data_IF_064867602387
#
_entry.id   IF_064867602387
#
_cell.length_a   1.000
_cell.length_b   1.000
_cell.length_c   1.000
_cell.angle_alpha   90.00
_cell.angle_beta   90.00
_cell.angle_gamma   90.00
#
_symmetry.space_group_name_H-M   'P 1'
#
loop_
_entity.id
_entity.type
_entity.pdbx_description
1 polymer ?
#
# COMPACT_ATOMS: atom_id res chain seq x y z
N UNK A 1 38.55 11.59 -19.01
CA UNK A 1 37.52 11.32 -17.92
C UNK A 1 36.28 10.86 -18.95
N UNK A 2 35.83 9.79 -17.73
CA UNK A 2 34.09 9.06 -18.06
C UNK A 2 33.25 10.23 -17.92
N UNK A 3 32.33 10.46 -18.74
CA UNK A 3 31.16 11.62 -18.57
C UNK A 3 30.31 10.66 -17.44
N UNK A 4 30.44 11.13 -15.75
CA UNK A 4 29.17 10.68 -14.98
C UNK A 4 28.20 10.86 -15.84
N UNK A 5 27.52 8.96 -16.15
CA UNK A 5 26.30 9.21 -16.68
C UNK A 5 25.19 9.77 -15.69
N UNK A 6 24.11 10.20 -16.46
CA UNK A 6 23.13 11.00 -15.21
C UNK A 6 22.64 9.85 -14.16
N UNK A 7 22.09 10.06 -13.25
CA UNK A 7 21.54 9.17 -11.86
C UNK A 7 20.14 8.99 -13.22
N UNK A 8 19.63 7.33 -13.33
CA UNK A 8 18.74 7.17 -14.00
C UNK A 8 17.37 6.85 -12.99
N UNK A 9 17.73 6.72 -12.01
CA UNK A 9 16.45 6.77 -10.70
C UNK A 9 16.38 8.25 -9.96
N UNK A 10 15.45 9.15 -9.85
CA UNK A 10 15.24 10.11 -8.98
C UNK A 10 14.39 10.25 -7.84
N UNK A 11 14.84 9.41 -6.43
CA UNK A 11 14.25 9.22 -5.41
C UNK A 11 13.25 10.40 -4.83
N UNK A 12 12.11 10.40 -4.39
CA UNK A 12 11.07 11.30 -4.15
C UNK A 12 11.99 12.18 -2.72
N UNK A 13 12.59 11.58 -2.03
CA UNK A 13 12.90 11.94 -0.75
C UNK A 13 14.01 12.58 -0.67
N UNK A 14 14.94 12.55 -2.03
CA UNK A 14 16.19 13.12 -2.23
C UNK A 14 15.91 14.53 -3.34
N UNK A 15 15.18 14.77 -3.86
CA UNK A 15 14.25 15.90 -4.81
C UNK A 15 13.87 17.08 -3.93
N UNK A 16 13.89 16.81 -2.41
CA UNK A 16 13.37 17.88 -1.61
C UNK A 16 14.39 18.11 -0.61
N UNK A 17 13.69 19.33 -0.14
CA UNK A 17 14.64 19.96 1.33
C UNK A 17 13.79 19.77 2.18
N UNK A 18 12.34 19.25 2.32
CA UNK A 18 11.31 18.96 3.24
C UNK A 18 10.68 17.70 2.77
N UNK A 19 11.33 16.73 3.76
CA UNK A 19 11.13 14.89 3.23
C UNK A 19 9.28 14.97 2.79
N UNK A 20 9.01 15.75 4.77
CA UNK A 20 7.60 15.15 4.50
C UNK A 20 6.60 16.32 3.52
N UNK A 21 5.65 16.22 3.16
CA UNK A 21 4.49 17.11 2.63
C UNK A 21 3.12 16.53 3.14
N UNK A 22 2.13 17.33 3.71
CA UNK A 22 0.87 17.05 3.41
C UNK A 22 -0.22 16.14 2.06
N UNK A 23 -1.02 15.59 2.38
CA UNK A 23 -1.83 15.14 1.67
C UNK A 23 -2.88 16.15 1.27
N UNK A 24 -3.08 16.94 0.17
CA UNK A 24 -4.00 18.01 0.18
C UNK A 24 -4.92 17.56 -1.21
N UNK A 25 -6.09 18.68 -1.00
CA UNK A 25 -7.12 17.99 -1.98
C UNK A 25 -7.13 17.14 -3.28
N UNK A 26 -5.82 18.23 -3.75
CA UNK A 26 -5.06 18.51 -5.57
C UNK A 26 -4.55 16.46 -5.50
N UNK A 27 -3.82 16.31 -4.28
CA UNK A 27 -3.03 14.96 -3.93
C UNK A 27 -4.31 13.39 -4.53
N UNK A 28 -5.49 14.08 -3.97
CA UNK A 28 -6.77 13.03 -3.82
C UNK A 28 -7.23 12.64 -5.35
N UNK A 29 -6.49 13.72 -6.37
CA UNK A 29 -7.85 13.55 -7.31
C UNK A 29 -7.16 12.55 -8.38
N UNK A 30 -8.26 11.91 -8.82
CA UNK A 30 -7.86 10.46 -10.10
C UNK A 30 -7.15 10.97 -11.10
N UNK A 31 -6.08 10.94 -11.32
CA UNK A 31 -4.61 11.50 -12.21
C UNK A 31 -4.96 10.60 -13.50
N UNK A 32 -5.56 9.55 -13.94
CA UNK A 32 -5.67 8.82 -15.22
C UNK A 32 -4.80 8.92 -16.58
N UNK A 33 -3.08 8.72 -15.81
CA UNK A 33 -2.42 8.94 -16.19
C UNK A 33 -1.90 7.99 -17.83
N UNK A 34 -1.77 9.22 -18.84
CA UNK A 34 -1.65 8.57 -19.91
C UNK A 34 -0.25 7.16 -20.19
N UNK A 35 -0.45 7.14 -21.35
CA UNK A 35 0.97 5.47 -21.59
C UNK A 35 0.33 4.36 -20.45
N UNK A 36 1.14 3.69 -20.47
CA UNK A 36 1.28 2.25 -19.46
C UNK A 36 0.97 2.89 -17.51
N UNK A 37 -0.18 3.36 -16.91
CA UNK A 37 -0.05 3.40 -16.17
C UNK A 37 -1.20 2.31 -15.78
N UNK A 38 -0.99 2.19 -13.73
CA UNK A 38 -2.01 2.13 -13.41
C UNK A 38 -2.27 2.90 -11.78
N UNK A 39 -3.24 2.73 -11.33
CA UNK A 39 -4.12 3.90 -10.24
C UNK A 39 -4.93 3.28 -9.76
N UNK A 40 -4.61 3.47 -8.11
CA UNK A 40 -5.67 2.44 -7.17
C UNK A 40 -5.81 2.91 -6.07
N UNK A 41 -6.65 3.40 -5.91
CA UNK A 41 -7.35 3.76 -4.44
C UNK A 41 -7.38 2.46 -3.06
N UNK A 42 -6.92 2.21 -2.26
CA UNK A 42 -7.13 1.38 -1.40
C UNK A 42 -6.68 1.57 0.01
N UNK A 43 -8.36 0.77 0.78
CA UNK A 43 -8.41 0.55 1.89
C UNK A 43 -8.11 -0.39 2.33
N UNK A 44 -7.51 -0.62 3.65
CA UNK A 44 -6.66 -1.48 4.63
C UNK A 44 -7.26 -1.47 5.95
N UNK A 45 -7.90 -2.19 6.49
CA UNK A 45 -8.79 -2.06 7.65
C UNK A 45 -8.66 -3.52 8.45
N UNK A 46 -7.87 -3.08 9.98
CA UNK A 46 -8.13 -3.80 10.91
C UNK A 46 -9.51 -3.14 12.24
N UNK A 47 -10.45 -4.45 11.98
CA UNK A 47 -11.70 -4.81 12.80
C UNK A 47 -11.42 -4.61 14.30
N UNK A 48 -12.01 -4.04 15.28
CA UNK A 48 -12.04 -3.94 16.26
C UNK A 48 -12.02 -5.63 16.86
N UNK A 49 -12.73 -6.63 16.21
CA UNK A 49 -13.11 -7.67 16.06
C UNK A 49 -11.50 -8.63 15.79
N UNK A 50 -10.73 -8.01 15.41
CA UNK A 50 -9.48 -8.52 14.88
C UNK A 50 -9.68 -8.96 13.76
N UNK A 51 -10.35 -8.88 12.75
CA UNK A 51 -10.68 -9.28 11.50
C UNK A 51 -9.89 -8.09 10.52
N UNK A 52 -9.13 -9.37 9.19
CA UNK A 52 -8.89 -8.19 8.34
C UNK A 52 -9.09 -8.24 7.09
N UNK A 53 -9.63 -6.71 6.56
CA UNK A 53 -9.89 -6.39 5.51
C UNK A 53 -9.64 -5.35 4.46
N UNK A 54 -9.38 -5.60 2.92
CA UNK A 54 -9.16 -4.30 2.58
C UNK A 54 -10.11 -4.36 1.14
N UNK A 55 -10.22 -3.37 0.49
CA UNK A 55 -10.91 -2.94 -0.31
C UNK A 55 -10.53 -1.98 -1.43
N UNK A 56 -9.97 -2.62 -3.03
CA UNK A 56 -9.31 -1.37 -3.69
C UNK A 56 -10.16 -1.37 -4.94
N UNK A 57 -10.23 -0.10 -5.35
CA UNK A 57 -10.49 0.18 -6.80
C UNK A 57 -8.98 0.34 -7.79
N UNK A 58 -8.95 -0.22 -8.56
CA UNK A 58 -8.13 -0.09 -9.85
C UNK A 58 -8.30 0.21 -11.12
N UNK A 59 -7.62 1.64 -11.49
CA UNK A 59 -7.61 1.87 -13.41
C UNK A 59 -6.43 1.53 -13.72
N UNK A 60 -6.64 0.97 -15.20
CA UNK A 60 -5.36 0.31 -15.48
C UNK A 60 -5.35 0.73 -16.92
N UNK A 61 -4.49 1.22 -17.71
CA UNK A 61 -4.35 2.09 -18.81
C UNK A 61 -2.67 0.91 -19.62
N UNK A 62 -3.20 -0.35 -19.35
CA UNK A 62 -1.41 -1.24 -19.69
C UNK A 62 -1.88 -1.91 -21.21
N UNK A 63 -3.13 -1.79 -21.37
CA UNK A 63 -3.72 -2.57 -22.47
C UNK A 63 -4.23 -1.62 -23.91
N UNK A 64 -4.80 -2.11 -24.62
CA UNK A 64 -5.97 -1.39 -25.72
C UNK A 64 -6.76 -0.24 -25.05
N UNK A 65 -7.12 -0.25 -24.09
CA UNK A 65 -8.52 0.29 -23.71
C UNK A 65 -8.26 0.21 -22.31
N UNK A 66 -8.77 1.21 -21.39
CA UNK A 66 -8.42 1.49 -19.68
C UNK A 66 -9.59 0.25 -19.54
N UNK A 67 -9.00 -0.21 -18.48
CA UNK A 67 -10.10 -1.07 -17.31
C UNK A 67 -10.07 -0.97 -16.00
N UNK A 68 -11.07 -0.97 -15.23
CA UNK A 68 -11.45 -0.63 -14.29
C UNK A 68 -11.81 -1.99 -13.39
N UNK A 69 -11.02 -2.46 -12.28
CA UNK A 69 -10.89 -3.66 -11.60
C UNK A 69 -11.37 -3.43 -9.80
N UNK A 70 -11.92 -3.82 -9.14
CA UNK A 70 -11.94 -3.86 -7.66
C UNK A 70 -11.52 -5.66 -7.29
N UNK A 71 -10.72 -5.04 -6.08
CA UNK A 71 -10.20 -6.47 -5.25
C UNK A 71 -10.67 -6.20 -3.78
N UNK A 72 -10.81 -7.48 -3.39
CA UNK A 72 -11.45 -6.92 -1.94
C UNK A 72 -11.37 -8.22 -1.23
N UNK A 73 -10.84 -8.42 0.16
CA UNK A 73 -10.48 -8.88 1.25
C UNK A 73 -11.00 -8.64 2.48
N UNK A 74 -11.48 -10.58 2.60
CA UNK A 74 -11.55 -10.31 4.45
C UNK A 74 -11.18 -11.84 5.05
N UNK A 75 -10.56 -11.47 5.94
CA UNK A 75 -9.54 -12.36 6.95
C UNK A 75 -10.54 -12.69 8.40
N UNK A 76 -10.64 -13.69 8.75
CA UNK A 76 -11.19 -13.74 10.14
C UNK A 76 -12.75 -14.64 10.50
N UNK A 77 -12.34 -15.20 11.69
CA UNK A 77 -13.48 -15.79 12.14
C UNK A 77 -13.68 -17.29 11.12
N UNK A 78 -12.75 -17.84 10.54
CA UNK A 78 -12.33 -19.23 9.68
C UNK A 78 -12.73 -18.47 8.38
N UNK A 79 -12.84 -17.75 7.97
CA UNK A 79 -13.12 -16.79 6.59
C UNK A 79 -12.28 -16.38 6.18
N UNK A 80 -11.67 -16.71 4.92
CA UNK A 80 -10.44 -16.32 4.15
C UNK A 80 -11.07 -16.04 2.29
N UNK A 81 -11.41 -14.92 2.61
CA UNK A 81 -12.18 -14.63 0.84
C UNK A 81 -11.32 -13.58 0.41
N UNK A 82 -10.98 -13.59 -0.86
CA UNK A 82 -10.45 -13.11 -1.87
C UNK A 82 -11.09 -13.17 -3.14
N UNK A 83 -11.54 -11.73 -3.67
CA UNK A 83 -12.12 -11.68 -4.28
C UNK A 83 -12.17 -10.38 -5.65
N UNK A 84 -12.60 -10.31 -6.89
CA UNK A 84 -11.81 -9.63 -8.26
C UNK A 84 -12.82 -9.74 -9.27
N UNK A 85 -12.68 -8.80 -9.55
CA UNK A 85 -14.12 -8.46 -10.99
C UNK A 85 -13.68 -7.17 -11.58
N UNK A 86 -13.92 -7.50 -13.16
CA UNK A 86 -13.93 -6.00 -13.75
C UNK A 86 -15.30 -5.36 -13.40
N UNK A 87 -15.26 -3.84 -13.47
CA UNK A 87 -16.21 -2.71 -13.58
C UNK A 87 -16.93 -1.90 -14.69
N UNK A 88 -18.31 -1.75 -14.92
CA UNK A 88 -18.07 -1.02 -16.00
C UNK A 88 -18.98 0.41 -15.65
N UNK A 89 -18.98 1.29 -16.69
CA UNK A 89 -19.49 2.75 -16.32
C UNK A 89 -18.93 3.64 -15.49
N UNK A 90 -17.59 3.45 -15.34
CA UNK A 90 -17.03 4.52 -14.60
C UNK A 90 -16.92 5.75 -14.99
N UNK A 91 -17.12 6.81 -13.77
CA UNK A 91 -17.21 8.32 -13.72
C UNK A 91 -16.65 8.56 -12.52
N UNK A 92 -15.84 9.63 -12.78
CA UNK A 92 -15.45 10.80 -12.21
C UNK A 92 -16.69 12.03 -11.26
N UNK A 93 -16.29 12.47 -10.02
CA UNK A 93 -16.84 13.30 -9.89
C UNK A 93 -16.03 14.52 -10.77
N UNK A 94 -17.08 16.06 -10.48
CA UNK A 94 -16.32 17.04 -11.35
C UNK A 94 -14.89 17.38 -10.77
N UNK A 95 -14.32 16.83 -9.55
CA UNK A 95 -13.62 17.63 -8.67
C UNK A 95 -12.32 16.84 -8.79
N UNK A 96 -13.12 15.01 -9.66
CA UNK A 96 -12.22 13.89 -9.88
C UNK A 96 -11.52 13.36 -8.72
N UNK A 97 -12.11 13.48 -7.27
CA UNK A 97 -11.98 12.77 -5.88
C UNK A 97 -12.80 12.03 -5.49
N UNK A 98 -14.04 11.93 -6.25
CA UNK A 98 -14.54 10.45 -5.87
C UNK A 98 -14.82 9.81 -7.39
N UNK A 99 -14.99 8.49 -7.10
CA UNK A 99 -15.07 7.34 -8.18
C UNK A 99 -16.55 6.87 -8.06
N UNK A 100 -17.19 6.28 -8.89
CA UNK A 100 -18.19 5.39 -9.07
C UNK A 100 -18.07 4.93 -10.45
N UNK A 101 -18.89 3.48 -10.46
CA UNK A 101 -18.75 1.99 -11.01
C UNK A 101 -20.55 1.78 -11.05
N UNK A 102 -20.84 0.86 -11.97
CA UNK A 102 -22.15 0.29 -11.62
C UNK A 102 -21.98 -0.93 -10.51
N UNK A 103 -21.27 -1.34 -9.60
CA UNK A 103 -20.70 -2.01 -8.77
C UNK A 103 -20.30 -1.58 -7.19
N UNK A 104 -19.49 -0.22 -7.57
CA UNK A 104 -18.56 0.31 -6.88
C UNK A 104 -18.25 2.21 -6.66
N UNK A 105 -18.37 2.38 -5.44
CA UNK A 105 -18.42 3.55 -5.36
C UNK A 105 -17.75 4.18 -4.48
N UNK A 106 -16.68 5.22 -4.15
CA UNK A 106 -15.58 5.55 -3.92
C UNK A 106 -15.90 7.44 -3.44
N UNK A 107 -16.70 7.70 -2.39
CA UNK A 107 -17.05 9.25 -2.34
C UNK A 107 -15.98 9.82 -1.27
N UNK A 108 -15.32 10.70 -1.22
CA UNK A 108 -14.84 11.91 -0.59
C UNK A 108 -15.58 13.22 -0.27
N UNK A 109 -15.46 13.29 1.40
CA UNK A 109 -16.58 14.54 1.47
C UNK A 109 -16.01 15.93 0.90
N UNK A 110 -16.34 16.82 0.82
CA UNK A 110 -15.86 18.34 0.38
C UNK A 110 -14.99 18.51 1.52
N UNK A 111 -15.05 18.78 2.43
CA UNK A 111 -13.62 18.51 4.08
C UNK A 111 -12.66 18.10 3.41
N UNK A 112 -12.37 17.06 2.83
CA UNK A 112 -11.55 16.32 2.52
C UNK A 112 -10.88 15.32 3.69
N UNK A 113 -11.97 15.14 4.52
CA UNK A 113 -11.18 14.29 5.73
C UNK A 113 -12.28 12.75 5.67
N UNK A 114 -13.10 12.54 5.05
CA UNK A 114 -14.03 11.36 4.91
C UNK A 114 -14.16 10.40 3.43
N UNK A 115 -13.76 9.11 3.24
CA UNK A 115 -14.72 8.90 2.15
C UNK A 115 -15.98 7.85 2.89
N UNK A 116 -16.86 7.43 1.84
CA UNK A 116 -17.95 6.88 1.50
C UNK A 116 -17.50 5.14 1.09
N UNK A 117 -17.43 4.63 1.06
CA UNK A 117 -17.03 3.39 0.16
C UNK A 117 -18.64 1.91 0.06
N UNK A 118 -18.87 1.63 -1.25
CA UNK A 118 -19.71 0.87 -1.16
C UNK A 118 -19.15 0.01 -2.13
N UNK A 119 -19.25 -1.48 -2.11
CA UNK A 119 -19.21 -2.40 -2.81
C UNK A 119 -20.06 -3.67 -2.97
N UNK A 120 -20.69 -3.95 -4.21
CA UNK A 120 -21.66 -4.41 -4.56
C UNK A 120 -21.11 -5.44 -5.73
N UNK A 121 -20.90 -6.64 -5.19
CA UNK A 121 -20.48 -8.02 -6.42
C UNK A 121 -21.03 -8.78 -5.92
N UNK A 122 -22.14 -9.42 -7.04
CA UNK A 122 -23.20 -10.46 -7.01
C UNK A 122 -23.89 -10.54 -5.51
N UNK A 123 -24.77 -11.29 -5.40
CA UNK A 123 -25.47 -11.93 -3.84
C UNK A 123 -23.81 -12.05 -3.01
N UNK A 124 -22.57 -12.43 -3.16
CA UNK A 124 -21.85 -13.22 -2.54
C UNK A 124 -21.07 -12.28 -1.70
N UNK A 125 -20.82 -10.69 -1.93
CA UNK A 125 -19.90 -9.82 -1.75
C UNK A 125 -20.62 -8.46 -1.42
N UNK A 126 -21.10 -7.88 -0.30
CA UNK A 126 -21.86 -6.60 -0.13
C UNK A 126 -20.56 -6.01 1.10
N UNK A 127 -20.12 -4.78 0.43
CA UNK A 127 -19.16 -3.89 1.66
C UNK A 127 -19.41 -2.41 1.77
N UNK A 128 -19.78 -2.05 3.09
CA UNK A 128 -20.02 -0.61 2.93
C UNK A 128 -19.84 -0.47 4.22
N UNK A 129 -18.83 1.28 3.95
CA UNK A 129 -18.11 1.34 5.25
C UNK A 129 -18.01 3.06 4.91
N UNK A 130 -17.51 3.84 5.82
CA UNK A 130 -16.59 5.00 6.10
C UNK A 130 -15.45 4.71 6.74
N UNK A 131 -14.66 5.69 5.97
CA UNK A 131 -13.38 5.71 6.66
C UNK A 131 -12.60 7.43 6.54
N UNK A 132 -12.46 7.60 7.82
CA UNK A 132 -12.44 9.54 8.65
C UNK A 132 -10.93 9.10 9.40
N UNK A 133 -10.39 10.45 8.34
CA UNK A 133 -9.01 10.28 8.32
C UNK A 133 -8.68 10.94 10.48
N UNK A 134 -7.42 10.36 10.78
CA UNK A 134 -7.77 10.93 12.25
C UNK A 134 -6.78 11.67 12.34
N UNK A 135 -5.97 12.25 11.32
CA UNK A 135 -5.12 13.38 11.86
C UNK A 135 -4.60 14.25 10.36
N UNK A 136 -3.84 13.81 9.76
CA UNK A 136 -3.10 13.95 8.45
C UNK A 136 -2.57 13.27 7.44
N UNK A 137 -2.72 13.47 6.24
CA UNK A 137 -2.51 12.33 4.95
C UNK A 137 -0.87 12.93 4.60
N UNK A 138 -0.17 11.87 4.12
CA UNK A 138 1.27 12.24 4.01
C UNK A 138 1.58 12.21 2.49
N UNK A 139 2.68 12.36 1.91
CA UNK A 139 3.37 12.13 0.96
C UNK A 139 4.66 12.51 0.98
N UNK A 140 5.90 12.00 0.32
CA UNK A 140 7.46 12.14 0.55
C UNK A 140 7.72 13.54 -0.67
N UNK A 141 8.00 14.85 -0.22
CA UNK A 141 8.11 15.67 -1.17
C UNK A 141 7.26 15.94 -2.11
N UNK A 142 6.88 15.89 -3.21
CA UNK A 142 6.39 15.88 -4.13
C UNK A 142 5.40 14.50 -4.59
N UNK A 143 5.75 13.50 -3.50
CA UNK A 143 5.16 12.10 -4.06
C UNK A 143 5.72 11.11 -5.00
N UNK A 144 6.19 12.06 -5.68
CA UNK A 144 7.31 11.12 -6.94
C UNK A 144 8.38 10.35 -7.08
N UNK A 145 8.88 9.58 -7.52
CA UNK A 145 10.10 9.27 -7.58
C UNK A 145 9.85 8.53 -9.08
N UNK A 146 10.82 9.29 -9.68
CA UNK A 146 10.95 9.00 -11.13
C UNK A 146 12.18 8.13 -11.66
N UNK A 147 11.77 7.95 -12.99
CA UNK A 147 12.47 6.98 -14.24
C UNK A 147 13.39 7.54 -15.34
N UNK A 148 14.28 7.68 -15.57
CA UNK A 148 15.23 7.56 -17.13
C UNK A 148 15.78 9.22 -16.24
N UNK A 149 17.07 9.54 -17.15
CA UNK A 149 17.77 10.46 -16.95
C UNK A 149 17.13 11.21 -16.49
N UNK A 150 15.84 12.09 -17.71
CA UNK A 150 15.37 12.92 -17.26
C UNK A 150 13.93 13.00 -16.71
N UNK A 151 13.89 12.37 -16.06
CA UNK A 151 12.45 12.08 -15.39
C UNK A 151 11.80 11.69 -16.81
N UNK A 152 11.65 11.12 -17.39
CA UNK A 152 10.32 11.12 -18.75
C UNK A 152 10.00 9.58 -18.39
N UNK A 153 10.66 8.72 -17.99
CA UNK A 153 10.65 7.06 -18.66
C UNK A 153 9.13 7.04 -18.12
N UNK A 154 8.96 7.38 -16.47
CA UNK A 154 7.94 6.73 -15.42
C UNK A 154 7.65 7.56 -14.39
N UNK A 155 6.99 6.83 -13.50
CA UNK A 155 7.31 7.78 -12.14
C UNK A 155 6.17 6.35 -11.49
N UNK A 156 6.70 6.54 -9.87
CA UNK A 156 5.92 5.60 -8.81
C UNK A 156 5.52 6.48 -7.77
N UNK A 157 3.98 7.12 -7.74
CA UNK A 157 3.58 7.63 -6.59
C UNK A 157 2.84 7.87 -5.54
N UNK A 158 3.23 7.38 -3.97
CA UNK A 158 2.24 6.82 -3.04
C UNK A 158 1.80 8.27 -2.04
N UNK A 159 0.37 8.37 -1.92
CA UNK A 159 -0.09 9.37 -1.06
C UNK A 159 -0.97 8.15 0.00
N UNK A 160 -0.91 8.49 1.06
CA UNK A 160 -1.28 8.16 2.58
C UNK A 160 -2.12 9.06 3.41
N UNK A 161 -3.11 8.42 4.08
CA UNK A 161 -3.88 8.41 4.97
C UNK A 161 -3.41 7.17 6.10
N UNK A 162 -2.63 7.69 6.94
CA UNK A 162 -1.41 6.47 7.62
C UNK A 162 -2.50 5.73 8.93
N UNK A 163 -3.69 6.89 9.25
CA UNK A 163 -4.50 6.14 9.99
C UNK A 163 -6.13 6.68 10.18
N UNK A 164 -6.90 5.75 9.76
CA UNK A 164 -8.42 6.52 9.98
C UNK A 164 -9.18 5.51 10.69
N UNK A 165 -10.42 6.18 10.87
CA UNK A 165 -11.18 5.43 11.66
C UNK A 165 -12.67 4.53 10.74
N UNK A 166 -12.76 3.40 10.88
CA UNK A 166 -13.09 3.36 10.35
C UNK A 166 -14.61 2.59 10.85
N UNK A 167 -16.16 2.91 10.08
CA UNK A 167 -17.50 2.54 10.64
C UNK A 167 -17.98 1.63 9.49
N UNK A 168 -18.79 0.35 9.35
CA UNK A 168 -19.34 -0.13 8.11
C UNK A 168 -19.42 -1.55 8.37
N UNK A 169 -19.92 -2.26 7.66
CA UNK A 169 -20.29 -3.51 7.72
C UNK A 169 -19.90 -4.52 5.95
N UNK A 170 -19.52 -5.33 6.03
CA UNK A 170 -19.15 -6.53 5.08
C UNK A 170 -20.32 -7.42 5.57
N UNK A 171 -20.65 -7.84 4.13
CA UNK A 171 -21.74 -9.67 3.72
C UNK A 171 -20.71 -9.87 2.82
N UNK A 172 -20.14 -11.38 3.24
CA UNK A 172 -19.18 -12.26 2.70
C UNK A 172 -19.32 -13.91 2.66
N UNK A 173 -19.51 -14.51 2.22
CA UNK A 173 -19.96 -15.99 2.19
C UNK A 173 -20.89 -16.47 2.93
N UNK A 174 -21.90 -15.56 2.79
CA UNK A 174 -23.34 -16.00 3.50
C UNK A 174 -23.52 -15.10 5.07
N UNK A 175 -22.21 -15.04 5.78
CA UNK A 175 -22.14 -14.25 7.19
C UNK A 175 -21.93 -12.87 6.73
N UNK A 176 -22.52 -11.56 7.74
CA UNK A 176 -22.27 -10.48 8.28
C UNK A 176 -21.09 -9.84 9.40
N UNK A 177 -20.30 -9.61 9.23
CA UNK A 177 -19.42 -8.65 10.13
C UNK A 177 -19.52 -7.28 10.32
N UNK A 178 -18.86 -7.12 11.09
CA UNK A 178 -18.63 -5.28 11.50
C UNK A 178 -17.41 -5.17 10.69
N UNK A 179 -17.16 -3.87 10.26
CA UNK A 179 -16.13 -3.13 9.85
C UNK A 179 -15.35 -2.01 10.71
N UNK A 180 -16.06 -1.77 11.83
CA UNK A 180 -15.84 -0.71 12.98
C UNK A 180 -13.88 -1.47 13.29
N UNK A 181 -13.32 0.04 13.05
CA UNK A 181 -11.72 -0.24 13.74
C UNK A 181 -11.00 1.11 13.37
N UNK A 182 -10.14 0.70 12.63
CA UNK A 182 -8.89 1.48 12.41
C UNK A 182 -8.48 0.85 10.80
N UNK A 183 -7.72 1.69 10.12
CA UNK A 183 -7.19 1.56 8.85
C UNK A 183 -6.19 2.52 8.48
N UNK A 184 -5.66 2.38 7.08
CA UNK A 184 -4.90 3.08 6.24
C UNK A 184 -5.24 3.24 5.03
N UNK A 185 -5.49 4.00 4.48
CA UNK A 185 -5.76 4.78 3.08
C UNK A 185 -4.51 4.81 2.21
N UNK A 186 -4.05 4.12 1.08
CA UNK A 186 -3.27 4.53 -0.15
C UNK A 186 -4.12 4.71 -1.04
N UNK A 187 -3.94 5.88 -1.67
CA UNK A 187 -3.68 6.42 -3.20
C UNK A 187 -2.43 6.07 -3.81
N UNK A 188 -2.38 5.17 -4.61
CA UNK A 188 -0.74 4.77 -5.88
C UNK A 188 -0.79 4.72 -7.26
N UNK A 189 0.08 5.29 -7.80
CA UNK A 189 0.29 5.63 -9.10
C UNK A 189 1.51 5.09 -9.35
N UNK A 190 1.78 4.23 -10.62
CA UNK A 190 2.31 3.67 -11.37
C UNK A 190 2.61 4.12 -12.81
N UNK A 191 3.37 4.91 -13.23
CA UNK A 191 3.23 5.65 -14.59
C UNK A 191 3.81 4.63 -15.65
N UNK A 192 4.43 3.39 -15.41
CA UNK A 192 5.15 2.54 -16.45
C UNK A 192 4.60 1.20 -15.54
N UNK A 193 5.07 0.38 -16.72
CA UNK A 193 4.51 -1.36 -16.75
C UNK A 193 4.79 -1.81 -14.81
N UNK A 194 4.84 -2.77 -14.15
CA UNK A 194 5.16 -2.86 -12.94
C UNK A 194 6.61 -3.53 -13.28
N UNK A 195 7.00 -4.45 -13.89
CA UNK A 195 8.06 -4.90 -14.23
C UNK A 195 9.53 -4.25 -14.14
N UNK A 196 8.97 -3.16 -14.78
CA UNK A 196 10.35 -2.11 -14.98
C UNK A 196 10.62 -1.01 -13.76
N UNK A 197 9.32 -1.07 -12.88
CA UNK A 197 9.85 -0.30 -11.87
C UNK A 197 10.97 -1.04 -10.73
N UNK A 198 10.16 -2.59 -10.49
CA UNK A 198 10.75 -3.21 -9.60
C UNK A 198 10.70 -4.20 -9.38
N UNK A 199 11.97 -5.26 -8.51
CA UNK A 199 12.13 -6.80 -8.62
C UNK A 199 11.39 -7.07 -7.67
N UNK A 200 11.19 -6.40 -5.92
CA UNK A 200 10.56 -6.35 -5.21
C UNK A 200 9.82 -5.42 -4.45
N UNK A 201 8.70 -5.56 -3.62
CA UNK A 201 7.86 -4.65 -2.72
C UNK A 201 7.63 -5.51 -1.55
N UNK A 202 8.00 -4.90 -0.31
CA UNK A 202 7.54 -4.78 1.08
C UNK A 202 6.51 -3.82 1.29
N UNK A 203 4.95 -4.36 1.68
CA UNK A 203 3.97 -3.57 2.58
C UNK A 203 4.30 -3.88 4.16
N UNK A 204 3.82 -2.97 5.19
CA UNK A 204 3.69 -2.63 6.49
C UNK A 204 2.15 -2.28 6.51
N UNK A 205 1.74 -2.67 7.21
CA UNK A 205 0.28 -2.31 8.21
C UNK A 205 -0.21 -2.39 9.29
N UNK A 206 0.35 -1.59 10.34
CA UNK A 206 0.43 -2.06 11.80
C UNK A 206 -0.58 -1.65 12.74
N UNK A 207 -1.39 -1.73 13.62
CA UNK A 207 -2.56 -1.21 14.63
C UNK A 207 -2.08 -1.67 15.80
N UNK A 208 -2.26 -1.30 16.75
CA UNK A 208 -2.62 -1.15 18.01
C UNK A 208 -3.71 0.10 18.80
N UNK A 209 -3.82 -0.13 20.06
CA UNK A 209 -4.87 1.26 20.42
C UNK A 209 -4.07 2.22 20.14
N UNK A 210 -2.78 2.80 20.40
CA UNK A 210 -1.89 3.73 20.76
C UNK A 210 -0.86 4.19 19.37
N UNK A 211 -0.55 2.57 18.61
CA UNK A 211 0.45 3.07 17.89
C UNK A 211 -0.02 2.73 16.61
N UNK A 212 0.35 3.27 15.31
CA UNK A 212 -0.32 2.74 13.98
C UNK A 212 1.14 3.48 13.08
N UNK A 213 1.56 2.30 12.31
CA UNK A 213 2.87 2.00 11.73
C UNK A 213 2.38 1.66 10.04
N UNK A 214 3.46 2.27 9.16
CA UNK A 214 2.77 2.13 7.83
C UNK A 214 4.39 1.89 7.24
N UNK A 215 4.32 0.96 6.57
CA UNK A 215 5.87 1.16 5.53
C UNK A 215 5.68 0.21 3.90
N UNK A 216 6.53 1.02 3.19
CA UNK A 216 6.12 0.63 1.75
C UNK A 216 7.65 0.30 1.31
N UNK A 217 8.43 0.09 0.84
CA UNK A 217 9.62 -0.61 0.40
C UNK A 217 9.58 -1.11 -1.51
N UNK A 218 10.17 -0.27 -1.96
CA UNK A 218 10.42 -1.84 -3.39
C UNK A 218 11.88 -1.35 -3.64
N UNK A 219 12.38 -2.27 -4.39
CA UNK A 219 13.83 -2.60 -4.88
C UNK A 219 13.62 -2.38 -6.26
N UNK A 220 14.23 -1.10 -6.52
CA UNK A 220 14.50 -1.11 -7.95
C UNK A 220 15.21 -2.10 -9.15
N UNK A 221 14.70 -2.21 -10.49
CA UNK A 221 15.11 -3.49 -11.37
C UNK A 221 16.79 -2.93 -11.49
N UNK A 222 17.34 -3.80 -12.29
CA UNK A 222 19.29 -3.87 -12.34
C UNK A 222 19.00 -2.43 -13.34
N UNK A 223 18.39 -2.23 -14.10
CA UNK A 223 18.19 -1.09 -14.64
C UNK A 223 18.27 0.62 -14.08
N UNK A 224 17.85 0.29 -12.96
CA UNK A 224 18.06 1.33 -12.34
C UNK A 224 18.65 1.30 -10.71
N UNK A 225 19.79 0.23 -10.86
CA UNK A 225 20.91 0.09 -9.98
C UNK A 225 20.36 -0.41 -8.85
N UNK A 226 19.22 -1.44 -8.43
CA UNK A 226 18.52 -2.24 -7.53
C UNK A 226 18.84 -1.46 -6.43
N UNK A 227 18.07 -0.13 -6.56
CA UNK A 227 18.03 0.79 -5.17
C UNK A 227 16.91 0.62 -4.34
N UNK A 228 16.83 0.42 -2.96
CA UNK A 228 15.94 -0.16 -2.12
C UNK A 228 15.12 1.73 -2.25
N UNK A 229 14.34 1.71 -2.17
CA UNK A 229 13.44 3.18 -1.87
C UNK A 229 12.45 2.70 -1.17
N UNK A 230 12.21 3.75 -0.11
CA UNK A 230 11.13 3.24 1.06
C UNK A 230 10.67 4.58 1.94
N UNK A 231 9.52 4.26 2.34
CA UNK A 231 8.59 5.74 3.06
C UNK A 231 7.77 5.03 4.36
N UNK A 232 7.42 5.36 5.14
CA UNK A 232 7.02 4.88 6.57
C UNK A 232 6.24 6.11 7.23
N UNK A 233 6.13 5.58 8.24
CA UNK A 233 4.91 6.70 9.08
C UNK A 233 4.75 5.93 10.76
N UNK A 234 4.61 6.75 11.72
CA UNK A 234 4.63 6.78 12.80
C UNK A 234 3.54 7.64 13.27
N UNK A 235 1.97 6.78 13.48
CA UNK A 235 1.11 6.99 14.28
C UNK A 235 1.18 6.69 15.73
N UNK A 236 0.92 7.99 16.45
CA UNK A 236 0.69 7.85 18.39
C UNK A 236 -0.09 8.58 18.28
N UNK A 237 -1.26 7.81 19.13
CA UNK A 237 -2.07 8.54 20.08
C UNK A 237 -2.95 9.60 19.24
N UNK A 238 -3.23 9.06 17.84
CA UNK A 238 -3.74 9.24 16.59
C UNK A 238 -3.28 10.91 16.09
N UNK A 239 -2.06 11.05 16.57
CA UNK A 239 -1.18 11.90 15.60
C UNK A 239 0.03 11.25 14.78
N UNK A 240 -0.07 11.96 13.85
CA UNK A 240 1.15 11.62 12.72
C UNK A 240 2.34 12.17 13.45
N UNK A 241 3.10 11.48 14.10
CA UNK A 241 4.13 12.18 15.00
C UNK A 241 5.49 11.63 13.89
N UNK A 242 5.78 10.84 12.89
CA UNK A 242 6.94 10.46 12.19
C UNK A 242 6.64 9.95 11.05
N UNK A 243 7.13 10.83 9.95
CA UNK A 243 7.48 10.15 8.30
C UNK A 243 9.30 9.94 8.07
N UNK A 244 9.45 8.89 7.16
CA UNK A 244 11.19 8.58 7.35
C UNK A 244 11.25 7.73 5.83
N UNK A 245 11.84 8.02 5.37
CA UNK A 245 12.37 6.98 4.38
C UNK A 245 13.47 6.35 4.76
N UNK A 246 14.35 6.51 6.16
CA UNK A 246 15.32 5.94 6.34
C UNK A 246 14.97 4.68 7.28
N UNK A 247 14.10 4.04 6.55
CA UNK A 247 13.22 2.60 6.98
C UNK A 247 14.52 1.41 6.55
N UNK A 248 14.03 0.02 6.99
CA UNK A 248 14.37 -1.46 6.82
C UNK A 248 13.57 -2.27 6.85
N UNK A 249 13.40 -3.01 5.92
CA UNK A 249 12.76 -4.54 6.10
C UNK A 249 14.03 -5.23 5.31
N UNK A 250 14.73 -6.35 6.46
CA UNK A 250 15.45 -7.27 6.38
C UNK A 250 14.82 -8.76 6.76
N UNK A 251 14.80 -9.46 5.72
CA UNK A 251 14.43 -11.14 5.62
C UNK A 251 15.15 -11.53 6.36
N UNK A 252 15.02 -12.08 8.13
CA UNK A 252 16.44 -12.52 8.71
C UNK A 252 16.93 -13.98 8.50
N UNK A 253 15.62 -14.95 8.31
CA UNK A 253 15.55 -16.20 7.95
C UNK A 253 14.41 -16.68 6.24
N UNK A 254 15.16 -16.98 5.43
CA UNK A 254 14.49 -17.59 4.42
C UNK A 254 14.12 -19.04 4.05
N UNK A 255 12.91 -19.15 3.37
CA UNK A 255 13.35 -20.86 2.66
C UNK A 255 12.62 -20.94 1.27
N UNK A 256 12.92 -21.56 1.11
CA UNK A 256 12.69 -21.96 -0.49
C UNK A 256 11.20 -22.42 -0.61
N UNK A 257 9.97 -21.45 -1.09
CA UNK A 257 8.68 -21.94 -1.63
C UNK A 257 9.45 -22.78 -2.82
N UNK A 258 9.45 -23.99 -2.89
CA UNK A 258 9.36 -24.82 -3.98
C UNK A 258 8.41 -24.70 -5.26
N UNK A 259 7.60 -24.26 -4.88
CA UNK A 259 6.57 -24.07 -6.08
C UNK A 259 6.59 -22.89 -7.00
N UNK A 260 7.08 -22.13 -6.38
CA UNK A 260 7.48 -20.59 -7.25
C UNK A 260 8.60 -20.50 -7.47
N UNK A 261 9.89 -20.98 -6.27
CA UNK A 261 11.20 -20.80 -6.68
C UNK A 261 11.55 -19.26 -6.06
N UNK A 262 10.60 -18.75 -4.84
CA UNK A 262 11.09 -17.87 -4.06
C UNK A 262 11.57 -17.91 -2.68
N UNK A 263 12.85 -17.04 -2.75
CA UNK A 263 12.77 -17.22 -0.82
C UNK A 263 11.68 -16.89 -0.25
N UNK A 264 11.17 -16.61 0.66
CA UNK A 264 10.37 -16.52 1.08
C UNK A 264 10.87 -15.90 2.76
N UNK A 265 10.68 -15.14 3.35
CA UNK A 265 10.94 -15.06 5.01
C UNK A 265 10.23 -15.73 5.91
N UNK A 266 11.01 -16.67 6.72
CA UNK A 266 10.43 -17.21 7.99
C UNK A 266 10.43 -16.02 9.02
N UNK A 267 11.24 -15.21 9.61
CA UNK A 267 11.51 -13.87 9.89
C UNK A 267 12.01 -12.91 9.91
N UNK A 268 11.20 -11.68 9.33
CA UNK A 268 11.29 -10.23 9.24
C UNK A 268 11.70 -9.19 10.59
N UNK A 269 12.63 -8.21 10.35
CA UNK A 269 12.97 -7.42 10.97
C UNK A 269 12.14 -6.23 10.30
N UNK A 270 11.90 -5.44 10.63
CA UNK A 270 11.63 -4.06 10.06
C UNK A 270 11.86 -2.62 11.34
N UNK A 271 12.55 -1.73 10.47
CA UNK A 271 12.95 -0.82 11.40
C UNK A 271 12.51 0.97 10.81
N UNK A 272 12.29 1.62 11.54
CA UNK A 272 11.83 2.83 10.74
C UNK A 272 13.13 4.28 12.02
N UNK A 273 13.60 4.70 11.48
CA UNK A 273 14.44 5.74 12.14
C UNK A 273 14.45 7.28 11.29
N UNK A 274 14.13 7.98 12.42
CA UNK A 274 13.66 9.14 11.75
C UNK A 274 13.55 10.40 12.78
N UNK A 275 13.24 11.59 12.71
CA UNK A 275 12.60 12.76 13.11
C UNK A 275 11.23 12.85 13.50
N UNK A 276 10.92 13.02 14.47
CA UNK A 276 9.30 13.87 14.95
C UNK A 276 8.90 14.80 14.06
N UNK A 277 7.60 14.96 13.69
CA UNK A 277 7.30 16.72 12.64
C UNK A 277 7.54 17.82 13.19
N UNK A 278 6.95 17.48 14.76
CA UNK A 278 6.59 18.70 15.28
C UNK A 278 7.88 19.06 16.11
N UNK A 279 8.40 17.66 17.16
CA UNK A 279 9.31 18.08 18.49
C UNK A 279 11.11 18.11 17.61
N UNK A 280 11.27 17.60 16.78
CA UNK A 280 12.69 17.23 16.00
C UNK A 280 13.43 16.34 16.43
N UNK A 281 13.14 15.60 17.65
CA UNK A 281 13.10 14.56 18.39
C UNK A 281 13.71 13.28 17.52
N UNK A 282 14.52 12.65 17.10
CA UNK A 282 15.34 11.50 16.55
C UNK A 282 13.74 9.97 17.10
N UNK A 283 13.59 9.72 16.70
CA UNK A 283 12.64 8.95 16.93
C UNK A 283 13.24 6.87 16.02
N UNK A 284 13.04 5.82 16.72
CA UNK A 284 14.02 4.69 16.39
C UNK A 284 11.96 3.35 16.64
N UNK A 285 11.80 3.03 15.56
CA UNK A 285 10.85 1.89 15.85
C UNK A 285 11.58 0.68 15.51
N UNK A 286 11.36 -0.28 16.21
CA UNK A 286 11.97 -1.99 15.97
C UNK A 286 10.47 -2.38 16.28
N UNK A 287 10.01 -3.79 14.84
CA UNK A 287 9.01 -4.38 14.97
C UNK A 287 9.81 -6.08 14.28
N UNK A 288 9.65 -6.89 14.65
CA UNK A 288 10.55 -8.12 15.05
C UNK A 288 9.12 -9.33 14.39
N UNK A 289 9.16 -10.14 13.50
CA UNK A 289 7.86 -11.15 13.55
C UNK A 289 8.87 -12.32 12.41
N UNK A 290 7.61 -13.43 13.68
CA UNK A 290 8.20 -14.93 12.22
C UNK A 290 6.70 -14.96 11.73
N UNK A 291 6.06 -14.43 10.87
CA UNK A 291 4.91 -14.96 10.08
C UNK A 291 4.34 -16.52 10.30
N UNK A 292 3.57 -16.27 10.84
CA UNK A 292 3.10 -17.57 11.16
C UNK A 292 1.71 -18.26 10.20
N UNK A 293 0.69 -16.92 9.92
CA UNK A 293 -0.05 -16.90 9.69
C UNK A 293 -0.28 -16.56 8.28
N UNK A 294 -0.21 -16.96 6.72
CA UNK A 294 0.17 -17.00 5.68
C UNK A 294 -1.54 -17.04 4.85
N UNK A 295 -2.09 -15.55 5.00
CA UNK A 295 -3.44 -15.44 4.59
C UNK A 295 -3.39 -16.25 2.73
N UNK A 296 -2.63 -15.74 1.96
CA UNK A 296 -2.56 -15.94 0.60
C UNK A 296 -1.57 -16.16 -0.05
N UNK A 297 -1.52 -16.60 -1.19
CA UNK A 297 0.02 -16.72 -1.93
C UNK A 297 -0.66 -16.47 -3.62
N UNK A 298 -0.43 -15.27 -4.14
CA UNK A 298 -1.36 -14.69 -5.60
C UNK A 298 -0.24 -14.69 -6.26
N UNK A 299 -0.52 -15.68 -7.51
CA UNK A 299 0.19 -15.29 -9.11
C UNK A 299 -0.63 -14.39 -9.66
N UNK A 300 0.22 -13.18 -9.63
CA UNK A 300 -0.22 -12.22 -10.28
C UNK A 300 -0.61 -11.81 -11.84
N UNK A 301 -0.17 -13.35 -12.49
CA UNK A 301 -0.55 -13.66 -13.39
C UNK A 301 -1.84 -14.31 -13.81
N UNK A 302 -2.64 -15.37 -12.94
CA UNK A 302 -3.64 -15.84 -13.07
C UNK A 302 -4.37 -14.49 -12.42
N UNK A 303 -4.47 -13.53 -11.93
CA UNK A 303 -5.51 -12.49 -11.31
C UNK A 303 -5.52 -11.14 -12.43
N UNK A 304 -4.83 -11.62 -12.99
CA UNK A 304 -4.70 -10.24 -14.53
C UNK A 304 -5.71 -10.97 -16.01
N UNK A 305 -6.12 -10.21 -16.38
CA UNK A 305 -6.83 -10.55 -17.61
C UNK A 305 -6.14 -10.74 -18.89
N UNK A 306 -6.54 -11.89 -19.51
CA UNK A 306 -5.50 -12.55 -20.72
C UNK A 306 -4.82 -11.76 -21.64
N UNK A 307 -5.63 -10.65 -21.99
CA UNK A 307 -4.59 -10.17 -22.77
C UNK A 307 -3.50 -9.18 -22.23
N UNK A 308 -2.98 -9.23 -20.54
CA UNK A 308 -2.11 -8.27 -19.85
C UNK A 308 -0.96 -9.77 -20.23
N UNK A 309 -1.27 -10.90 -19.76
CA UNK A 309 -0.78 -12.11 -20.03
C UNK A 309 0.34 -12.31 -21.02
N UNK A 310 -0.31 -12.03 -22.42
CA UNK A 310 0.93 -11.48 -23.34
C UNK A 310 2.19 -10.53 -22.76
N UNK A 311 2.33 -9.72 -22.23
CA UNK A 311 3.01 -8.61 -22.02
C UNK A 311 3.91 -9.06 -21.16
N UNK A 312 3.40 -10.35 -20.11
CA UNK A 312 4.79 -10.91 -19.12
C UNK A 312 5.70 -12.55 -20.00
N UNK A 313 5.32 -12.75 -20.78
CA UNK A 313 6.51 -13.65 -21.49
C UNK A 313 7.81 -12.97 -21.84
N UNK A 314 7.92 -11.61 -21.37
CA UNK A 314 9.29 -11.50 -21.42
C UNK A 314 10.05 -11.16 -19.74
N UNK A 315 8.84 -11.35 -19.43
CA UNK A 315 9.49 -12.04 -17.58
C UNK A 315 9.93 -13.27 -17.53
N UNK A 316 11.67 -13.10 -16.71
CA UNK A 316 12.32 -14.43 -16.42
C UNK A 316 11.88 -15.25 -15.18
N UNK A 317 10.79 -14.63 -14.46
CA UNK A 317 10.07 -15.51 -13.36
C UNK A 317 8.87 -15.13 -13.46
N UNK A 318 7.82 -15.74 -12.62
CA UNK A 318 6.02 -15.36 -12.32
C UNK A 318 6.21 -14.69 -11.18
N UNK A 319 5.50 -13.37 -11.36
CA UNK A 319 5.53 -12.40 -10.08
C UNK A 319 4.38 -12.98 -8.92
N UNK A 320 4.65 -13.31 -7.71
CA UNK A 320 3.68 -13.44 -6.80
C UNK A 320 4.06 -12.70 -5.58
N UNK A 321 2.47 -12.50 -4.93
CA UNK A 321 2.44 -11.85 -3.65
C UNK A 321 2.20 -12.30 -2.37
N UNK A 322 2.79 -12.78 -1.49
CA UNK A 322 2.91 -13.50 -0.06
C UNK A 322 1.59 -11.89 0.84
N UNK A 323 0.62 -12.05 1.81
CA UNK A 323 0.12 -11.65 2.38
C UNK A 323 0.02 -12.66 3.44
N UNK A 324 0.32 -12.04 4.16
CA UNK A 324 0.01 -12.68 5.90
C UNK A 324 -0.18 -11.47 6.82
N UNK A 325 -1.14 -11.84 8.21
CA UNK A 325 -1.89 -11.56 9.27
C UNK A 325 -1.51 -11.77 10.59
N UNK A 326 -1.04 -11.02 11.40
CA UNK A 326 -0.10 -12.07 12.48
C UNK A 326 -0.61 -10.44 13.68
N UNK A 327 -0.47 -11.36 15.28
CA UNK A 327 0.25 -10.28 16.17
C UNK A 327 1.23 -9.87 16.28
N UNK A 328 2.09 -8.93 16.31
CA UNK A 328 3.29 -8.60 16.47
C UNK A 328 3.41 -7.50 17.45
N UNK A 329 4.83 -7.27 17.71
CA UNK A 329 4.71 -6.23 19.06
C UNK A 329 6.32 -5.07 18.49
N UNK A 330 5.98 -4.11 18.65
CA UNK A 330 6.68 -2.86 18.31
C UNK A 330 6.85 -2.42 19.16
N UNK A 331 8.09 -1.65 19.84
CA UNK A 331 9.17 -1.26 20.31
C UNK A 331 9.19 0.74 19.64
N UNK A 332 8.76 1.29 20.21
CA UNK A 332 8.97 2.51 19.66
C UNK A 332 9.36 3.55 20.99
N UNK A 333 10.64 3.96 20.58
CA UNK A 333 11.74 4.99 21.23
C UNK A 333 11.25 6.60 20.37
N UNK A 334 11.08 7.94 21.16
CA UNK A 334 11.06 9.25 20.81
C UNK A 334 12.11 9.87 21.48
N UNK A 335 13.57 10.93 21.43
CA UNK A 335 13.76 11.45 22.23
C UNK A 335 14.50 10.56 23.63
N UNK A 336 14.79 10.94 24.50
CA UNK A 336 14.79 10.57 25.60
C UNK A 336 14.03 9.71 26.65
N UNK A 337 12.75 9.60 25.97
CA UNK A 337 10.86 9.12 26.67
C UNK A 337 11.38 7.64 26.91
N UNK A 338 10.65 6.62 27.85
CA UNK A 338 10.78 5.74 27.70
C UNK A 338 10.24 4.98 26.40
N UNK A 339 10.20 3.24 25.73
CA UNK A 339 9.80 2.85 25.03
C UNK A 339 8.40 2.95 25.28
N UNK A 340 7.54 3.04 24.47
CA UNK A 340 6.46 2.39 24.07
C UNK A 340 6.70 1.31 23.30
N UNK A 341 5.68 0.02 24.14
CA UNK A 341 5.79 -1.14 23.84
C UNK A 341 4.29 -1.81 23.47
N UNK A 342 4.09 -1.85 22.17
CA UNK A 342 2.54 -2.30 22.54
C UNK A 342 2.95 -3.82 21.32
N UNK A 343 1.70 -4.56 22.02
CA UNK A 343 1.24 -5.63 20.83
C UNK A 343 -0.18 -5.17 19.76
N UNK A 344 -0.38 -5.75 18.77
CA UNK A 344 -1.65 -4.93 17.96
C UNK A 344 -1.51 -6.19 16.43
N UNK A 345 -1.81 -5.96 15.68
CA UNK A 345 -2.00 -6.56 14.44
C UNK A 345 -1.43 -6.18 13.25
N UNK A 346 -1.09 -6.85 12.71
CA UNK A 346 -0.06 -6.71 11.63
C UNK A 346 -0.44 -7.49 10.54
N UNK A 347 -0.60 -6.47 9.45
CA UNK A 347 -1.33 -6.89 7.88
C UNK A 347 0.51 -6.57 7.29
N UNK A 348 0.92 -7.84 6.61
CA UNK A 348 2.19 -7.49 5.97
C UNK A 348 2.22 -8.26 4.33
N UNK A 349 2.61 -7.87 3.37
CA UNK A 349 2.92 -8.51 2.32
C UNK A 349 4.51 -7.98 1.44
N UNK A 350 4.78 -9.18 0.95
CA UNK A 350 6.12 -9.38 0.49
C UNK A 350 5.99 -9.52 -1.27
N UNK A 351 6.18 -9.42 -1.80
CA UNK A 351 5.80 -8.84 -3.61
C UNK A 351 7.11 -9.88 -4.13
N UNK A 352 7.50 -10.74 -4.73
CA UNK A 352 8.37 -11.02 -5.75
C UNK A 352 7.93 -11.05 -7.63
N UNK A 353 8.68 -10.02 -8.21
CA UNK A 353 8.59 -9.62 -9.81
C UNK A 353 9.37 -10.17 -10.43
N UNK A 354 10.82 -10.48 -10.19
CA UNK A 354 11.48 -11.02 -11.03
C UNK A 354 12.39 -12.34 -10.24
#
# INVERSE_FOLDING_TARGET
MAAATAPSLHVAGELTNELYSDVTARDLEWTLASGSATETQTFYMCTDSGHFCFVQMLHSNIGWYPTIQFSARFFGDGINAFKLGNMSNFKLSSDRRSATTDGMKIELNPECTKYTVSLVHTNELLISFEFERVDRGFKIGEGKTFFGSDKSTGFVEHKFWPKGKVSGNVFINGKHFDLNGVGLFVHALQGMRPHLIATRWNFVDFHSDEIALSMLEFETTPAYGSVKVNQGSLVVNDKLVGVSVKNAVEFLETELDEETGYRIPREISYTWNGKALESEEAFKVNLKIRPQTLMDKIDVLNEIPYVIKKLVQAMVAKPYIYQWYNEATAEVIIGDKPPIIVTGKLFNEATFIY
#
